data_IF_769578937709
#
_entry.id   IF_769578937709
#
_cell.length_a   1.000
_cell.length_b   1.000
_cell.length_c   1.000
_cell.angle_alpha   90.00
_cell.angle_beta   90.00
_cell.angle_gamma   90.00
#
_symmetry.space_group_name_H-M   'P 1'
#
loop_
_entity.id
_entity.type
_entity.pdbx_description
1 polymer ?
#
# COMPACT_ATOMS: atom_id res chain seq x y z
N UNK A 1 -18.17 0.10 -35.10
CA UNK A 1 -18.73 -1.08 -34.85
C UNK A 1 -17.30 -1.55 -33.85
N UNK A 2 -18.34 -1.87 -32.41
CA UNK A 2 -17.38 -2.09 -30.92
C UNK A 2 -16.27 -2.33 -30.67
N UNK A 3 -15.73 -1.37 -29.79
CA UNK A 3 -14.62 -1.70 -28.79
C UNK A 3 -15.62 -2.35 -27.37
N UNK A 4 -14.76 -3.10 -26.68
CA UNK A 4 -14.00 -2.89 -25.40
C UNK A 4 -12.85 -4.01 -25.69
N UNK A 5 -11.96 -3.76 -25.67
CA UNK A 5 -10.94 -4.49 -24.10
C UNK A 5 -9.89 -3.24 -23.76
N UNK A 6 -10.53 -2.68 -22.75
CA UNK A 6 -9.93 -2.25 -21.46
C UNK A 6 -10.35 -3.04 -20.42
N UNK A 7 -9.04 -3.75 -20.48
CA UNK A 7 -8.45 -4.74 -19.21
C UNK A 7 -7.83 -4.51 -17.97
N UNK A 8 -9.14 -3.79 -17.19
CA UNK A 8 -8.65 -3.10 -16.09
C UNK A 8 -8.65 -4.60 -15.15
N UNK A 9 -7.94 -5.76 -15.60
CA UNK A 9 -8.01 -7.05 -14.56
C UNK A 9 -7.53 -6.65 -13.06
N UNK A 10 -8.01 -6.37 -12.26
CA UNK A 10 -8.57 -6.65 -11.17
C UNK A 10 -8.08 -7.93 -10.28
N UNK A 11 -6.89 -8.71 -10.98
CA UNK A 11 -6.72 -9.89 -10.76
C UNK A 11 -5.94 -10.05 -9.33
N UNK A 12 -7.03 -10.61 -8.10
CA UNK A 12 -6.27 -11.62 -6.97
C UNK A 12 -5.75 -12.19 -7.31
N UNK A 13 -4.42 -11.88 -7.80
CA UNK A 13 -3.78 -12.93 -9.15
C UNK A 13 -2.95 -14.16 -7.91
N UNK A 14 -2.98 -13.86 -6.80
CA UNK A 14 -2.05 -14.72 -5.98
C UNK A 14 -3.15 -15.67 -5.04
N UNK A 15 -3.25 -16.99 -4.36
CA UNK A 15 -3.21 -17.32 -3.68
C UNK A 15 -3.04 -16.97 -2.25
N UNK A 16 -3.95 -15.80 -1.68
CA UNK A 16 -3.76 -14.70 -0.31
C UNK A 16 -3.48 -13.67 -0.41
N UNK A 17 -4.05 -13.08 -1.57
CA UNK A 17 -4.25 -11.62 -1.42
C UNK A 17 -5.42 -11.36 -1.03
N UNK A 18 -5.32 -10.05 -0.48
CA UNK A 18 -6.19 -8.99 0.12
C UNK A 18 -6.39 -7.95 -0.49
N UNK A 19 -7.36 -7.40 -0.73
CA UNK A 19 -7.68 -5.85 -1.06
C UNK A 19 -8.67 -5.19 -0.62
N UNK A 20 -8.68 -4.09 -0.31
CA UNK A 20 -9.45 -2.88 0.41
C UNK A 20 -9.83 -1.51 -0.45
N UNK A 21 -10.68 -1.02 -0.35
CA UNK A 21 -11.29 0.08 -1.31
C UNK A 21 -11.53 1.15 -0.47
N UNK A 22 -11.09 2.38 -0.46
CA UNK A 22 -11.88 2.91 0.69
C UNK A 22 -11.93 4.68 0.16
N UNK A 23 -12.69 5.71 0.74
CA UNK A 23 -12.46 6.78 0.64
C UNK A 23 -10.90 7.07 0.64
N UNK A 24 -10.27 8.03 0.13
CA UNK A 24 -9.12 8.68 -0.05
C UNK A 24 -9.09 9.53 1.27
N UNK A 25 -9.30 9.28 2.65
CA UNK A 25 -9.54 9.93 3.59
C UNK A 25 -8.83 9.31 5.02
N UNK A 26 -8.40 9.51 5.58
CA UNK A 26 -7.45 9.82 7.13
C UNK A 26 -8.57 9.01 8.13
N UNK A 27 -9.90 9.23 8.06
CA UNK A 27 -10.90 8.63 9.06
C UNK A 27 -10.80 6.75 8.81
N UNK A 28 -10.46 6.71 7.67
CA UNK A 28 -10.60 4.79 7.22
C UNK A 28 -9.47 4.31 7.75
N UNK A 29 -7.97 4.67 7.98
CA UNK A 29 -7.02 4.64 8.04
C UNK A 29 -7.11 3.01 9.69
N UNK A 30 -7.92 3.59 10.34
CA UNK A 30 -8.07 2.58 11.41
C UNK A 30 -8.75 1.38 10.71
N UNK A 31 -9.08 1.08 9.48
CA UNK A 31 -9.80 0.14 9.53
C UNK A 31 -8.86 -0.75 8.39
N UNK A 32 -7.51 0.01 7.65
CA UNK A 32 -6.56 -0.76 7.13
C UNK A 32 -5.65 -1.17 8.16
N UNK A 33 -5.46 -0.70 8.92
CA UNK A 33 -4.57 -1.06 9.71
C UNK A 33 -5.40 -2.47 10.57
N UNK A 34 -5.97 -2.45 11.44
CA UNK A 34 -6.69 -3.23 11.87
C UNK A 34 -6.96 -4.53 10.94
N UNK A 35 -7.04 -4.78 9.73
CA UNK A 35 -7.18 -5.70 8.49
C UNK A 35 -5.47 -6.10 8.80
N UNK A 36 -4.07 -5.35 8.27
CA UNK A 36 -2.61 -5.11 8.56
C UNK A 36 -2.20 -6.11 9.80
N UNK A 37 -2.91 -5.72 11.11
CA UNK A 37 -2.55 -6.89 12.55
C UNK A 37 -2.96 -7.73 11.76
N UNK A 38 -4.45 -8.20 11.70
CA UNK A 38 -4.86 -9.28 11.81
C UNK A 38 -4.49 -10.38 10.36
N UNK A 39 -3.69 -9.84 9.60
CA UNK A 39 -2.85 -10.42 8.52
C UNK A 39 -1.53 -10.94 8.82
N UNK A 40 -0.87 -9.71 9.65
CA UNK A 40 0.60 -9.79 10.35
C UNK A 40 0.52 -11.26 11.64
N UNK A 41 -0.84 -11.14 12.54
CA UNK A 41 -0.35 -12.04 13.54
C UNK A 41 -1.11 -13.33 12.74
N UNK A 42 -2.30 -13.63 11.62
CA UNK A 42 -2.29 -14.87 10.64
C UNK A 42 -0.66 -15.42 9.87
N UNK A 43 -0.43 -14.67 10.10
CA UNK A 43 1.22 -14.73 9.08
C UNK A 43 2.76 -15.26 9.96
N UNK A 44 2.16 -15.17 11.27
CA UNK A 44 2.67 -15.44 12.19
C UNK A 44 4.42 -14.55 13.19
N UNK A 45 4.34 -13.04 12.71
CA UNK A 45 4.98 -12.33 12.32
C UNK A 45 4.50 -11.98 14.28
N UNK A 46 6.54 -11.71 14.67
CA UNK A 46 6.28 -11.04 16.01
C UNK A 46 5.90 -9.48 16.47
N UNK A 47 5.40 -9.02 17.82
CA UNK A 47 4.80 -8.18 18.12
C UNK A 47 5.84 -6.62 17.39
N UNK A 48 6.91 -6.95 17.53
CA UNK A 48 8.07 -5.55 16.98
C UNK A 48 7.40 -5.17 15.24
N UNK A 49 7.51 -6.77 14.46
CA UNK A 49 7.46 -6.69 13.17
C UNK A 49 5.57 -6.06 12.61
N UNK A 50 4.46 -6.64 13.55
CA UNK A 50 3.83 -6.31 13.22
C UNK A 50 3.16 -4.67 13.70
N UNK A 51 3.77 -3.87 14.84
CA UNK A 51 3.86 -2.71 15.45
C UNK A 51 4.37 -1.78 13.90
N UNK A 52 5.77 -2.27 13.48
CA UNK A 52 6.17 -1.73 12.14
C UNK A 52 5.26 -1.72 10.93
N UNK A 53 4.75 -2.74 10.75
CA UNK A 53 3.55 -3.18 9.86
C UNK A 53 3.07 -1.95 9.85
N UNK A 54 2.06 -1.67 11.37
CA UNK A 54 0.74 -0.84 11.53
C UNK A 54 1.52 0.47 10.97
N UNK A 55 2.31 0.80 11.55
CA UNK A 55 3.11 2.49 11.11
C UNK A 55 3.37 2.78 10.07
N UNK A 56 4.04 1.34 9.00
CA UNK A 56 4.53 1.53 7.73
C UNK A 56 2.89 1.78 6.68
N UNK A 57 2.05 1.20 7.32
CA UNK A 57 0.65 1.10 6.66
C UNK A 57 0.23 3.00 6.66
N UNK A 58 0.43 2.98 8.02
CA UNK A 58 -0.10 4.72 8.23
C UNK A 58 0.70 5.45 7.48
N UNK A 59 1.78 4.99 7.78
CA UNK A 59 3.03 6.30 6.87
C UNK A 59 2.71 6.20 5.01
N UNK A 60 2.30 5.75 4.71
CA UNK A 60 2.22 4.64 3.47
C UNK A 60 0.77 5.62 3.00
N UNK A 61 -0.15 5.16 3.38
CA UNK A 61 -1.72 5.77 3.48
C UNK A 61 -1.57 6.92 3.53
N UNK A 62 -1.38 7.73 4.59
CA UNK A 62 -1.22 9.16 4.85
C UNK A 62 -0.94 9.72 4.09
N UNK A 63 0.67 9.36 3.54
CA UNK A 63 1.57 10.40 2.83
C UNK A 63 0.71 10.36 1.13
N UNK A 64 -0.01 9.28 0.90
CA UNK A 64 -1.04 9.18 -0.62
C UNK A 64 -2.03 9.63 -0.70
N UNK A 65 -2.51 9.94 0.62
CA UNK A 65 -4.27 10.87 1.09
C UNK A 65 -3.91 12.48 0.45
N UNK A 66 -2.65 12.78 0.99
CA UNK A 66 -2.68 13.98 0.62
C UNK A 66 -2.15 14.84 -0.80
N UNK A 67 -2.23 13.86 -2.01
CA UNK A 67 -2.08 13.75 -3.04
C UNK A 67 -3.25 13.51 -3.50
N UNK A 68 -4.25 13.02 -3.10
CA UNK A 68 -5.39 12.14 -3.49
C UNK A 68 -6.47 13.38 -4.07
N UNK A 69 -6.89 13.25 -5.43
CA UNK A 69 -8.15 14.19 -6.02
C UNK A 69 -9.37 13.96 -5.14
N UNK A 70 -9.72 14.66 -4.26
CA UNK A 70 -11.02 15.05 -3.79
C UNK A 70 -12.04 13.81 -4.31
N UNK A 71 -12.86 12.80 -3.39
CA UNK A 71 -13.71 12.27 -3.61
C UNK A 71 -12.81 10.67 -4.41
N UNK A 72 -11.60 10.54 -4.63
CA UNK A 72 -11.20 9.32 -5.38
C UNK A 72 -11.18 8.42 -4.44
N UNK A 73 -11.01 7.17 -4.72
CA UNK A 73 -10.19 5.86 -3.85
C UNK A 73 -8.78 5.88 -3.58
N UNK A 74 -8.75 5.26 -2.14
CA UNK A 74 -7.73 4.43 -1.92
C UNK A 74 -7.57 3.18 -2.22
N UNK A 75 -6.93 2.35 -3.03
CA UNK A 75 -6.40 0.61 -3.01
C UNK A 75 -5.71 0.39 -1.91
N UNK A 76 -5.39 -0.19 -1.12
CA UNK A 76 -4.65 -0.91 -0.15
C UNK A 76 -4.61 -2.21 -0.68
N UNK A 77 -3.44 -2.90 -1.52
CA UNK A 77 -3.96 -4.82 -1.47
C UNK A 77 -2.50 -5.25 -0.65
N UNK A 78 -3.02 -6.01 0.22
CA UNK A 78 -2.02 -7.14 0.64
C UNK A 78 -1.42 -8.14 0.21
N UNK A 79 -0.43 -8.64 -0.15
CA UNK A 79 0.12 -9.73 -0.56
C UNK A 79 1.10 -11.03 0.59
N UNK A 80 0.03 -11.90 0.54
CA UNK A 80 0.95 -12.78 1.62
C UNK A 80 1.63 -14.00 1.04
N UNK A 81 2.94 -13.52 1.43
CA UNK A 81 4.08 -14.73 0.89
C UNK A 81 4.25 -15.64 2.48
N UNK A 82 5.15 -16.49 1.99
CA UNK A 82 5.84 -17.65 2.85
C UNK A 82 5.95 -16.95 3.79
N UNK A 83 7.03 -15.72 3.89
CA UNK A 83 7.97 -15.25 4.52
C UNK A 83 8.15 -13.61 4.96
N UNK A 84 7.00 -13.48 4.11
CA UNK A 84 6.79 -11.75 4.13
C UNK A 84 5.10 -10.91 3.53
N UNK A 85 5.13 -10.05 3.59
CA UNK A 85 3.72 -9.57 3.75
C UNK A 85 4.45 -8.13 2.30
N UNK A 86 3.52 -8.01 1.53
CA UNK A 86 3.93 -7.01 0.63
C UNK A 86 2.71 -6.30 0.44
N UNK A 87 2.56 -4.98 0.68
CA UNK A 87 1.46 -4.04 0.50
C UNK A 87 1.99 -2.85 -0.65
N UNK A 88 0.99 -2.76 -1.20
CA UNK A 88 0.68 -1.59 -2.54
C UNK A 88 -0.26 -0.54 -1.71
N UNK A 89 -0.40 0.53 -1.71
CA UNK A 89 -1.21 1.55 -1.73
C UNK A 89 -0.91 2.49 -2.91
N UNK A 90 -2.43 2.94 -3.46
CA UNK A 90 -2.18 3.40 -4.58
C UNK A 90 -3.64 4.91 -4.78
N UNK A 91 -3.57 5.83 -5.06
CA UNK A 91 -4.45 6.88 -5.34
C UNK A 91 -4.07 7.14 -6.36
N UNK A 92 -5.39 8.07 -6.87
CA UNK A 92 -5.56 8.82 -7.88
C UNK A 92 -5.25 10.48 -7.54
N UNK A 93 -4.40 11.08 -8.80
CA UNK A 93 -3.49 12.59 -8.39
C UNK A 93 -4.02 13.45 -9.41
N UNK A 94 -3.80 14.49 -9.24
CA UNK A 94 -4.02 15.23 -10.57
C UNK A 94 -2.66 15.13 -11.22
N UNK A 95 -1.82 15.39 -10.50
CA UNK A 95 0.02 15.72 -10.51
C UNK A 95 0.68 14.34 -10.24
N UNK A 96 1.99 14.44 -11.21
CA UNK A 96 3.00 13.54 -10.86
C UNK A 96 3.38 13.84 -9.08
N UNK A 97 2.61 13.38 -8.03
CA UNK A 97 3.04 13.10 -6.64
C UNK A 97 4.01 12.08 -6.34
N UNK A 98 4.88 11.64 -6.62
CA UNK A 98 5.47 10.73 -6.38
C UNK A 98 6.35 10.94 -5.26
N UNK A 99 6.38 9.96 -4.13
CA UNK A 99 7.24 10.26 -2.79
C UNK A 99 8.34 11.14 -2.84
N UNK A 100 8.94 12.03 -2.65
CA UNK A 100 10.36 12.09 -2.66
C UNK A 100 10.70 11.25 -1.45
N UNK A 101 12.75 10.59 -2.05
CA UNK A 101 13.04 9.88 -1.11
C UNK A 101 13.60 10.81 -0.03
N UNK A 102 13.74 12.13 0.36
CA UNK A 102 14.47 13.03 0.82
C UNK A 102 13.27 13.32 1.86
N UNK A 103 12.44 12.98 2.04
CA UNK A 103 11.35 13.53 3.05
C UNK A 103 11.23 12.66 4.36
N UNK A 104 10.87 13.06 5.46
CA UNK A 104 10.80 12.36 6.43
C UNK A 104 10.28 11.34 6.64
N UNK A 105 8.68 11.46 5.94
CA UNK A 105 7.97 9.63 5.69
C UNK A 105 8.71 8.48 5.22
N UNK A 106 9.03 9.38 3.78
CA UNK A 106 9.97 8.04 3.54
C UNK A 106 10.94 7.60 4.41
N UNK A 107 11.76 8.37 4.94
CA UNK A 107 12.79 7.91 5.61
C UNK A 107 12.23 6.71 7.07
N UNK A 108 10.88 7.20 7.51
CA UNK A 108 10.02 6.46 8.30
C UNK A 108 9.92 4.85 7.47
N UNK A 109 9.78 5.10 6.58
CA UNK A 109 9.27 3.72 5.70
C UNK A 109 10.48 2.95 5.46
N UNK A 110 11.19 3.32 4.98
CA UNK A 110 12.48 2.94 4.76
C UNK A 110 13.15 2.29 6.02
N UNK A 111 12.75 2.96 6.83
CA UNK A 111 13.45 2.59 8.77
C UNK A 111 12.38 0.98 9.16
N UNK A 112 11.34 0.62 8.74
CA UNK A 112 9.90 -0.32 9.18
C UNK A 112 9.84 -1.14 8.20
N UNK A 113 10.47 -1.21 7.07
CA UNK A 113 10.24 -1.92 6.02
C UNK A 113 11.37 -2.40 5.23
N UNK A 114 11.82 -3.82 4.78
CA UNK A 114 12.79 -3.98 4.26
C UNK A 114 13.04 -3.71 2.67
N UNK A 115 11.93 -3.30 2.24
CA UNK A 115 11.88 -2.68 0.89
C UNK A 115 10.72 -1.65 0.86
N UNK A 116 11.10 -0.46 0.04
CA UNK A 116 9.68 0.38 -0.08
C UNK A 116 10.28 1.18 -1.92
N UNK A 117 9.14 1.07 -2.96
CA UNK A 117 9.19 1.81 -3.51
C UNK A 117 8.32 2.55 -4.11
N UNK A 118 8.01 3.93 -5.22
CA UNK A 118 7.39 4.20 -5.45
C UNK A 118 7.39 4.85 -6.76
N UNK A 119 5.90 5.03 -7.24
CA UNK A 119 6.11 5.19 -8.76
C UNK A 119 4.56 5.80 -8.91
N UNK A 120 4.73 6.88 -10.05
CA UNK A 120 3.29 7.30 -10.88
C UNK A 120 3.46 6.96 -11.78
N UNK A 121 1.94 6.28 -12.87
CA UNK A 121 1.73 5.98 -14.11
C UNK A 121 0.41 7.27 -14.34
N UNK A 122 0.22 7.43 -15.45
CA UNK A 122 -0.51 8.62 -16.10
C UNK A 122 -1.79 7.13 -16.63
N UNK A 123 -2.61 7.87 -16.36
CA UNK A 123 -3.95 7.26 -16.83
C UNK A 123 -4.48 7.96 -18.05
N UNK A 124 -5.59 7.62 -19.01
CA UNK A 124 -6.08 8.00 -20.18
C UNK A 124 -6.32 9.77 -19.80
N UNK A 125 -6.92 9.44 -18.84
CA UNK A 125 -8.02 11.23 -18.42
C UNK A 125 -6.35 12.09 -18.01
N UNK A 126 -5.55 11.66 -17.97
CA UNK A 126 -4.29 12.64 -17.53
C UNK A 126 -3.83 12.61 -16.51
N UNK A 127 -4.83 11.94 -15.14
CA UNK A 127 -4.60 12.11 -14.02
C UNK A 127 -3.60 10.79 -13.70
N UNK A 128 -2.82 10.96 -12.77
CA UNK A 128 -1.66 9.70 -12.41
C UNK A 128 -2.17 8.87 -11.40
N UNK A 129 -2.11 7.92 -11.37
CA UNK A 129 -2.32 6.82 -10.04
C UNK A 129 -0.70 6.66 -9.63
N UNK A 130 -0.75 7.21 -8.22
CA UNK A 130 0.67 7.13 -7.43
C UNK A 130 0.37 6.01 -6.64
N UNK A 131 1.43 5.20 -6.65
CA UNK A 131 1.41 4.12 -5.74
C UNK A 131 2.77 4.42 -4.79
N UNK A 132 2.69 3.70 -3.71
CA UNK A 132 3.60 3.24 -2.51
C UNK A 132 3.48 1.68 -2.25
N UNK A 133 4.60 0.87 -2.91
CA UNK A 133 4.98 -0.50 -2.11
C UNK A 133 6.37 -1.13 -1.27
N UNK A 134 5.41 -1.67 -0.43
CA UNK A 134 6.83 -2.12 0.75
C UNK A 134 6.81 -3.13 1.08
N UNK A 135 7.41 -3.85 1.55
CA UNK A 135 7.74 -5.34 2.05
C UNK A 135 8.31 -5.42 3.18
N UNK A 136 7.50 -6.08 3.80
CA UNK A 136 8.08 -6.70 5.52
C UNK A 136 7.91 -7.99 5.59
N UNK A 137 9.44 -8.27 5.88
CA UNK A 137 9.98 -9.72 5.94
C UNK A 137 9.45 -10.32 7.14
N UNK A 138 9.29 -11.62 7.56
CA UNK A 138 8.96 -12.30 8.95
C UNK A 138 10.52 -12.27 9.20
N UNK A 139 10.89 -11.72 10.88
CA UNK A 139 12.47 -11.82 11.47
C UNK A 139 12.72 -13.48 11.68
N UNK A 140 14.25 -13.32 11.04
CA UNK A 140 14.10 -14.58 11.20
C UNK A 140 15.33 -14.99 12.69
N UNK A 141 14.20 -15.77 13.50
CA UNK A 141 14.09 -15.98 15.01
C UNK A 141 15.66 -16.93 15.20
N UNK A 142 16.78 -16.35 15.17
CA UNK A 142 18.25 -17.14 15.70
C UNK A 142 17.71 -17.92 16.49
N UNK A 143 17.96 -19.48 16.19
CA UNK A 143 17.27 -20.38 17.12
C UNK A 143 18.89 -20.69 18.42
#
# INVERSE_FOLDING_TARGET
>A
MADPQHSAGHDIGAKDDIEMRLGANLVHLPIVRAVAVNIAMRADFDVDAISDLELAVDEACSSLITHAVAGSVLSCRFTIGADDIMFTVTVTSAEDATPSRSTFGWRVLSTLTDDVTSWAEQDEDRLHQVHIEFVKRRPVTAR
#
